data_IF_420849513465
#
_entry.id   IF_420849513465
#
_cell.length_a   1.000
_cell.length_b   1.000
_cell.length_c   1.000
_cell.angle_alpha   90.00
_cell.angle_beta   90.00
_cell.angle_gamma   90.00
#
_symmetry.space_group_name_H-M   'P 1'
#
loop_
_entity.id
_entity.type
_entity.pdbx_description
1 polymer ?
#
# COMPACT_ATOMS: atom_id res chain seq x y z
N UNK A 1 18.36 9.54 5.69
CA UNK A 1 18.00 10.04 3.91
C UNK A 1 16.39 10.09 4.23
N UNK A 2 16.24 11.40 3.88
CA UNK A 2 14.39 11.73 3.94
C UNK A 2 14.34 11.73 2.16
N UNK A 3 12.84 11.25 2.52
CA UNK A 3 12.07 10.90 1.37
C UNK A 3 10.61 11.38 2.00
N UNK A 4 9.94 12.18 2.16
CA UNK A 4 8.93 13.11 1.93
C UNK A 4 7.86 11.86 1.71
N UNK A 5 7.26 11.52 2.77
CA UNK A 5 5.92 11.82 3.31
C UNK A 5 5.52 13.07 3.70
N UNK A 6 5.44 13.81 2.91
CA UNK A 6 5.05 15.48 3.03
C UNK A 6 4.61 16.06 1.55
N UNK A 7 3.51 16.91 2.00
CA UNK A 7 3.31 17.38 0.43
C UNK A 7 2.18 16.53 0.05
N UNK A 8 1.14 16.11 0.44
CA UNK A 8 -0.49 16.59 0.33
C UNK A 8 -1.86 15.89 1.47
N UNK A 9 -1.53 17.07 2.06
CA UNK A 9 -3.61 16.24 2.53
C UNK A 9 -4.37 16.24 1.30
N UNK A 10 -4.79 15.22 1.38
CA UNK A 10 -5.94 15.12 0.27
C UNK A 10 -6.76 13.58 0.72
N UNK A 11 -7.79 13.74 1.46
CA UNK A 11 -8.87 13.01 2.21
C UNK A 11 -8.72 11.75 3.01
N UNK A 12 -9.82 12.29 4.08
CA UNK A 12 -9.42 11.18 5.30
C UNK A 12 -9.43 9.52 5.58
N UNK A 13 -8.63 9.20 4.76
CA UNK A 13 -8.03 7.88 4.86
C UNK A 13 -7.06 7.09 4.55
N UNK A 14 -6.86 6.76 5.20
CA UNK A 14 -5.03 6.21 5.31
C UNK A 14 -5.03 4.96 4.82
N UNK A 15 -4.31 4.76 3.60
CA UNK A 15 -4.47 3.56 2.96
C UNK A 15 -2.84 3.73 3.49
N UNK A 16 -2.90 2.10 3.72
CA UNK A 16 -2.00 1.30 4.98
C UNK A 16 -0.82 0.93 3.50
N UNK A 17 -1.08 0.57 2.11
CA UNK A 17 -0.59 0.00 0.97
C UNK A 17 0.44 1.60 0.39
N UNK A 18 -0.12 2.46 0.98
CA UNK A 18 0.32 4.10 -0.13
C UNK A 18 1.67 4.22 -0.29
N UNK A 19 2.76 3.41 1.07
CA UNK A 19 4.12 3.57 0.63
C UNK A 19 4.39 2.22 -0.44
N UNK A 20 4.06 1.72 -0.40
CA UNK A 20 4.47 0.63 -1.36
C UNK A 20 3.81 1.22 -2.59
N UNK A 21 2.99 1.62 -2.55
CA UNK A 21 2.30 2.08 -3.73
C UNK A 21 3.16 3.48 -4.39
N UNK A 22 3.83 4.36 -3.56
CA UNK A 22 4.99 5.13 -3.83
C UNK A 22 6.19 4.65 -4.39
N UNK A 23 6.71 3.63 -3.69
CA UNK A 23 7.57 2.88 -4.15
C UNK A 23 7.76 2.33 -5.89
N UNK A 24 6.70 1.61 -6.09
CA UNK A 24 6.38 0.76 -7.30
C UNK A 24 6.22 2.36 -8.29
N UNK A 25 5.44 3.84 -7.78
CA UNK A 25 5.76 4.99 -9.09
C UNK A 25 7.23 5.38 -9.22
N UNK A 26 7.60 5.59 -8.12
CA UNK A 26 8.90 5.31 -7.94
C UNK A 26 10.01 4.89 -9.06
N UNK A 27 9.80 3.65 -9.16
CA UNK A 27 10.22 2.64 -9.82
C UNK A 27 10.30 2.69 -11.24
N UNK A 28 9.06 2.77 -11.33
CA UNK A 28 8.64 3.30 -12.88
C UNK A 28 9.15 4.48 -13.79
N UNK A 29 9.02 5.66 -12.64
CA UNK A 29 9.41 7.15 -13.11
C UNK A 29 10.90 6.77 -13.17
N UNK A 30 11.72 5.82 -12.43
CA UNK A 30 12.99 5.75 -13.07
C UNK A 30 13.59 4.24 -14.12
N UNK A 31 13.25 3.65 -14.28
CA UNK A 31 13.03 2.67 -15.78
C UNK A 31 12.10 3.17 -16.55
N UNK A 32 11.86 4.12 -17.02
CA UNK A 32 11.10 4.99 -18.46
C UNK A 32 9.52 3.88 -18.16
N UNK A 33 9.20 3.65 -17.04
CA UNK A 33 7.69 2.82 -17.06
C UNK A 33 7.75 1.25 -17.29
N UNK A 34 9.11 0.54 -17.51
CA UNK A 34 9.25 -0.60 -17.29
C UNK A 34 8.67 -1.73 -15.95
N UNK A 35 7.90 -2.29 -16.50
CA UNK A 35 7.08 -3.03 -15.41
C UNK A 35 7.47 -4.12 -14.92
N UNK A 36 8.24 -4.70 -15.29
CA UNK A 36 9.23 -6.37 -15.25
C UNK A 36 10.15 -5.71 -14.29
N UNK A 37 10.83 -4.41 -14.31
CA UNK A 37 11.74 -4.22 -12.91
C UNK A 37 11.22 -3.90 -11.99
N UNK A 38 9.70 -3.77 -12.36
CA UNK A 38 8.97 -3.29 -10.33
C UNK A 38 8.21 -4.40 -10.50
N UNK A 39 8.27 -5.36 -10.69
CA UNK A 39 7.26 -6.18 -10.80
C UNK A 39 7.27 -7.15 -8.54
N UNK A 40 8.50 -7.03 -8.15
CA UNK A 40 8.65 -6.60 -6.77
C UNK A 40 7.72 -5.75 -6.26
N UNK A 41 8.23 -4.73 -6.56
CA UNK A 41 7.10 -3.17 -5.81
C UNK A 41 5.53 -4.12 -5.98
N UNK A 42 5.43 -4.03 -6.95
CA UNK A 42 3.93 -4.24 -7.29
C UNK A 42 3.58 -5.62 -6.33
N UNK A 43 4.75 -6.33 -6.10
CA UNK A 43 3.85 -7.63 -5.31
C UNK A 43 3.96 -7.30 -4.08
N UNK A 44 4.69 -6.31 -3.48
CA UNK A 44 4.87 -5.79 -2.23
C UNK A 44 3.40 -4.83 -1.76
N UNK A 45 2.81 -4.11 -3.20
CA UNK A 45 1.50 -3.56 -2.93
C UNK A 45 0.54 -4.61 -2.97
N UNK A 46 0.62 -5.82 -3.04
CA UNK A 46 -0.65 -6.93 -3.34
C UNK A 46 -0.71 -7.29 -1.82
N UNK A 47 0.19 -8.13 -1.55
CA UNK A 47 0.75 -8.66 -0.30
C UNK A 47 0.32 -7.35 0.64
N UNK A 48 0.56 -6.47 0.84
CA UNK A 48 -0.20 -5.12 1.67
C UNK A 48 -1.23 -4.78 1.86
N UNK A 49 -2.02 -4.95 0.30
CA UNK A 49 -3.93 -4.89 0.11
C UNK A 49 -4.57 -6.17 1.03
N UNK A 50 -3.73 -7.40 0.37
CA UNK A 50 -4.49 -8.61 1.27
C UNK A 50 -4.33 -8.71 2.18
N UNK A 51 -2.91 -8.65 2.79
CA UNK A 51 -3.20 -8.65 4.63
C UNK A 51 -3.97 -7.57 5.62
N UNK A 52 -4.18 -6.32 4.42
CA UNK A 52 -5.06 -5.50 5.20
C UNK A 52 -6.53 -5.34 4.96
N UNK A 53 -6.64 -6.65 4.07
CA UNK A 53 -8.02 -7.07 3.69
C UNK A 53 -8.69 -7.96 4.54
N UNK A 54 -7.46 -8.91 5.25
CA UNK A 54 -7.56 -10.02 5.94
C UNK A 54 -7.71 -9.58 7.49
N UNK A 55 -7.09 -8.88 7.63
CA UNK A 55 -7.10 -8.16 8.95
C UNK A 55 -8.35 -7.34 8.99
N UNK A 56 -9.02 -6.72 8.50
CA UNK A 56 -10.68 -6.09 8.65
C UNK A 56 -11.35 -6.95 8.48
N UNK A 57 -11.34 -8.20 7.84
CA UNK A 57 -12.22 -9.67 7.82
C UNK A 57 -12.37 -9.93 9.36
N UNK A 58 -10.87 -9.92 9.98
CA UNK A 58 -10.66 -10.48 10.93
C UNK A 58 -11.25 -9.80 12.49
N UNK A 59 -10.89 -8.34 12.16
CA UNK A 59 -11.70 -7.45 12.76
C UNK A 59 -12.91 -7.30 12.86
N UNK A 60 -13.44 -7.56 12.29
CA UNK A 60 -15.26 -7.76 11.77
C UNK A 60 -15.57 -9.28 12.63
N UNK A 61 -14.96 -10.18 12.50
CA UNK A 61 -15.41 -11.66 12.95
C UNK A 61 -15.13 -11.36 14.34
N UNK A 62 -14.26 -10.76 14.44
CA UNK A 62 -14.08 -10.72 16.51
C UNK A 62 -15.37 -9.26 16.92
N UNK A 63 -15.70 -8.09 16.41
CA UNK A 63 -16.71 -7.82 16.41
C UNK A 63 -17.74 -8.33 16.43
N UNK A 64 -18.29 -9.07 15.74
CA UNK A 64 -19.49 -9.98 15.77
C UNK A 64 -19.55 -11.39 16.73
N UNK A 65 -18.77 -11.45 17.27
CA UNK A 65 -18.42 -12.56 18.29
C UNK A 65 -19.17 -11.54 19.58
N UNK A 66 -18.16 -10.64 20.19
CA UNK A 66 -18.67 -9.73 21.35
C UNK A 66 -19.55 -9.26 21.85
N UNK A 67 -20.73 -9.16 20.12
CA UNK A 67 -21.80 -8.76 20.39
C UNK A 67 -23.03 -9.13 20.54
#
# INVERSE_FOLDING_TARGET
RADEQDSKAYSEYFDPCQEAANKSIRCLNRNGGDREMCSDFFQAYRDCKEQWTNARKEARRKSSWFG
#
